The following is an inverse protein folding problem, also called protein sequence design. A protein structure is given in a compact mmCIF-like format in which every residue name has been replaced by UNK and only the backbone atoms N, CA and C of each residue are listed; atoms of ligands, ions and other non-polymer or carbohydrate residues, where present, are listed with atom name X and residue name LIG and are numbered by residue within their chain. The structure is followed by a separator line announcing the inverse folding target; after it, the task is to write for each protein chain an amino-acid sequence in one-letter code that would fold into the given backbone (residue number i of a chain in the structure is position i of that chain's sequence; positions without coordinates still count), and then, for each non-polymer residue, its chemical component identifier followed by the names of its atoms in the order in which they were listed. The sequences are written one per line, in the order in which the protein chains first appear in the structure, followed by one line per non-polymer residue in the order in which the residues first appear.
data_IF_300248314667
#
_entry.id   IF_300248314667
#
_cell.length_a   1.000
_cell.length_b   1.000
_cell.length_c   1.000
_cell.angle_alpha   90.00
_cell.angle_beta   90.00
_cell.angle_gamma   90.00
#
_symmetry.space_group_name_H-M   'P 1'
#
loop_
_entity.id
_entity.type
_entity.pdbx_description
1 polymer ?
#
# COMPACT_ATOMS: atom_id res chain seq x y z
N UNK A 1 17.26 8.31 -4.55
CA UNK A 1 16.87 8.61 -3.18
C UNK A 1 15.77 7.63 -2.68
N UNK A 2 15.84 7.40 -2.04
CA UNK A 2 15.54 6.05 -1.56
C UNK A 2 13.74 6.62 -1.20
N UNK A 3 13.08 5.96 -2.20
CA UNK A 3 11.54 6.08 -1.76
C UNK A 3 11.16 5.16 -0.80
N UNK A 4 10.62 6.02 0.44
CA UNK A 4 10.70 4.94 1.66
C UNK A 4 9.15 4.81 1.59
N UNK A 5 8.51 3.40 1.81
CA UNK A 5 7.35 3.15 2.00
C UNK A 5 6.87 3.52 3.29
N UNK A 6 5.50 3.57 3.10
CA UNK A 6 4.99 4.38 4.57
C UNK A 6 3.65 3.78 4.62
N UNK A 7 3.17 3.46 6.31
CA UNK A 7 1.93 2.96 6.45
C UNK A 7 0.53 4.40 5.92
N UNK A 8 -0.28 4.21 5.61
CA UNK A 8 -1.11 4.50 4.78
C UNK A 8 -2.70 5.46 5.97
N UNK A 9 -2.15 4.04 7.43
CA UNK A 9 -2.84 4.80 8.29
C UNK A 9 -2.20 5.65 9.47
N UNK A 10 -1.39 5.66 9.51
CA UNK A 10 -0.38 6.84 10.38
C UNK A 10 0.81 7.54 9.73
N UNK A 11 1.17 7.39 8.62
CA UNK A 11 2.05 7.48 8.18
C UNK A 11 3.48 7.35 7.93
N UNK A 12 3.98 6.43 9.54
CA UNK A 12 5.13 5.90 9.35
C UNK A 12 5.80 4.85 8.37
N UNK A 13 7.47 5.19 8.22
CA UNK A 13 7.64 4.56 7.26
C UNK A 13 7.81 2.85 7.43
N UNK A 14 7.48 2.15 6.47
CA UNK A 14 7.55 0.54 6.83
C UNK A 14 8.16 -0.07 5.71
N UNK A 15 8.89 -0.87 6.11
CA UNK A 15 9.99 -2.19 5.50
C UNK A 15 9.59 -2.66 3.94
N UNK A 16 8.41 -2.56 4.02
CA UNK A 16 7.43 -3.79 2.94
C UNK A 16 6.05 -3.21 3.28
N UNK A 17 5.13 -3.75 1.96
CA UNK A 17 3.77 -3.70 2.71
C UNK A 17 3.06 -5.01 2.08
N UNK A 18 3.89 -5.66 1.72
CA UNK A 18 3.57 -7.37 1.85
C UNK A 18 4.05 -8.34 1.47
N UNK A 19 4.25 -9.50 1.78
CA UNK A 19 5.06 -10.64 2.17
C UNK A 19 4.52 -11.38 1.10
N UNK A 20 5.27 -12.05 -0.03
CA UNK A 20 5.16 -13.15 -0.89
C UNK A 20 5.33 -13.82 -0.23
N UNK A 21 4.34 -14.86 -0.12
CA UNK A 21 4.68 -16.33 0.62
C UNK A 21 4.47 -17.64 -1.05
N UNK A 22 4.17 -17.41 -1.83
CA UNK A 22 4.13 -18.13 -2.91
C UNK A 22 3.73 -17.01 -4.59
N UNK A 23 4.04 -17.33 -5.64
CA UNK A 23 3.58 -17.24 -6.97
C UNK A 23 2.30 -16.18 -6.95
N UNK A 24 1.44 -16.76 -6.19
CA UNK A 24 -0.22 -16.33 -5.96
C UNK A 24 -0.48 -16.20 -4.95
N UNK A 25 -0.08 -16.26 -3.76
CA UNK A 25 -0.65 -15.94 -2.28
C UNK A 25 0.24 -14.91 -1.93
N UNK A 26 -0.19 -13.39 -1.77
CA UNK A 26 0.72 -12.28 -1.28
C UNK A 26 -0.24 -11.86 0.51
N UNK A 27 0.68 -11.78 1.35
CA UNK A 27 0.04 -11.09 2.35
C UNK A 27 0.44 -9.88 3.09
N UNK A 28 -0.66 -9.38 3.35
CA UNK A 28 -0.50 -7.39 3.51
C UNK A 28 0.41 -8.02 5.16
N UNK A 29 1.48 -6.57 5.13
CA UNK A 29 2.15 -6.35 6.16
C UNK A 29 1.42 -5.21 7.27
N UNK A 30 1.73 -5.80 8.45
CA UNK A 30 1.43 -4.85 9.44
C UNK A 30 2.44 -3.74 9.90
N UNK A 31 1.88 -2.45 9.97
CA UNK A 31 2.88 -1.41 10.33
C UNK A 31 3.10 -2.07 11.83
N UNK A 32 4.50 -1.48 12.06
CA UNK A 32 5.47 -2.22 13.30
C UNK A 32 4.78 -0.59 14.40
N UNK A 33 4.44 0.33 14.17
CA UNK A 33 3.82 1.42 15.32
C UNK A 33 2.00 1.33 15.53
N UNK A 34 1.33 1.65 14.45
CA UNK A 34 -0.24 1.56 14.71
C UNK A 34 -0.39 0.18 15.02
N UNK A 35 -0.13 -1.01 14.47
CA UNK A 35 -0.60 -2.46 14.60
C UNK A 35 -1.62 -2.55 13.11
N UNK A 36 -2.34 -1.99 12.79
CA UNK A 36 -2.87 -1.72 11.42
C UNK A 36 -2.60 -2.39 10.44
N UNK A 37 -3.04 -2.67 9.05
CA UNK A 37 -2.40 -2.80 8.19
C UNK A 37 -1.75 -1.72 7.09
N UNK A 38 -0.50 -2.17 6.95
CA UNK A 38 0.26 -0.44 6.36
C UNK A 38 -0.26 -0.25 5.12
N UNK A 39 -0.85 -1.00 4.57
CA UNK A 39 -1.52 -0.63 3.27
C UNK A 39 -2.67 -1.35 2.73
N UNK A 40 -3.81 -1.31 3.09
CA UNK A 40 -5.04 -2.03 2.58
C UNK A 40 -5.48 -1.78 1.03
N UNK A 41 -5.10 -0.63 0.41
CA UNK A 41 -5.54 -0.59 -0.92
C UNK A 41 -4.62 -1.46 -1.98
N UNK A 42 -3.49 -1.97 -1.59
CA UNK A 42 -2.70 -3.20 -2.07
C UNK A 42 -3.82 -4.15 -2.72
N UNK A 43 -5.02 -4.31 -2.10
CA UNK A 43 -6.00 -5.52 -2.95
C UNK A 43 -6.56 -5.22 -3.36
N UNK A 44 -6.88 -3.42 -3.69
CA UNK A 44 -8.25 -2.79 -3.89
C UNK A 44 -7.90 -2.96 -5.43
N UNK A 45 -9.42 -3.03 -6.35
CA UNK A 45 -9.24 -2.53 -7.37
C UNK A 45 -8.93 -1.38 -7.70
N UNK A 46 -8.02 -0.64 -8.76
CA UNK A 46 -8.04 1.02 -8.75
C UNK A 46 -9.55 1.87 -8.63
N UNK A 47 -10.10 1.41 -8.81
CA UNK A 47 -11.67 2.14 -9.03
C UNK A 47 -12.25 2.51 -7.50
N UNK A 48 -12.16 1.39 -6.85
CA UNK A 48 -12.25 1.88 -5.68
C UNK A 48 -10.99 2.70 -4.14
N UNK A 49 -9.74 2.75 -4.90
CA UNK A 49 -8.97 3.92 -4.40
C UNK A 49 -8.82 4.92 -5.08
N UNK A 50 -9.41 5.28 -6.69
CA UNK A 50 -10.38 6.63 -7.10
C UNK A 50 -11.27 7.42 -6.26
N UNK A 51 -11.81 5.97 -6.20
CA UNK A 51 -13.54 6.43 -5.11
C UNK A 51 -12.44 7.39 -3.70
N UNK A 52 -12.03 6.76 -3.13
CA UNK A 52 -11.36 7.33 -1.87
C UNK A 52 -10.72 8.62 -1.79
N UNK A 53 -9.71 8.73 -3.19
CA UNK A 53 -9.48 10.01 -3.18
C UNK A 53 -10.47 10.86 -3.78
N UNK A 54 -11.39 10.64 -4.49
CA UNK A 54 -12.32 11.50 -4.62
C UNK A 54 -13.43 11.91 -2.90
N UNK A 55 -13.32 11.11 -1.92
CA UNK A 55 -13.45 11.55 -0.79
C UNK A 55 -12.91 11.79 -0.13
N UNK A 56 -11.48 12.51 -0.49
CA UNK A 56 -10.49 12.91 0.11
C UNK A 56 -9.97 12.53 1.03
N UNK A 57 -10.23 10.97 0.99
CA UNK A 57 -9.14 9.92 2.44
C UNK A 57 -8.07 10.29 2.73
N UNK A 58 -7.33 10.68 3.35
CA UNK A 58 -6.66 10.38 3.51
C UNK A 58 -4.89 9.20 3.27
N UNK A 59 -5.87 8.41 4.03
CA UNK A 59 -4.92 6.72 3.64
C UNK A 59 -4.85 6.96 2.17
N UNK A 60 -5.76 7.04 0.83
CA UNK A 60 -5.44 7.01 -0.09
C UNK A 60 -4.82 8.03 -0.85
N UNK A 61 -4.56 9.35 0.10
CA UNK A 61 -3.28 10.07 -0.94
C UNK A 61 -2.45 9.25 -0.43
N UNK A 62 -2.15 9.17 0.44
CA UNK A 62 -0.58 8.52 1.41
C UNK A 62 -0.56 6.91 0.15
N UNK A 63 -1.12 6.36 -0.08
CA UNK A 63 -1.45 5.22 -0.85
C UNK A 63 -0.84 6.15 -2.19
N UNK A 64 -1.46 6.70 -3.14
CA UNK A 64 -1.37 7.34 -4.41
C UNK A 64 0.34 8.12 -4.54
N UNK A 65 0.47 8.81 -3.82
CA UNK A 65 1.88 9.66 -3.74
C UNK A 65 3.10 9.03 -3.34
N UNK A 66 3.09 7.56 -2.19
CA UNK A 66 4.27 7.20 -2.17
C UNK A 66 4.51 5.44 -1.87
N UNK A 67 3.10 5.28 -1.85
CA UNK A 67 2.94 3.61 -1.99
C UNK A 67 3.30 3.06 -3.82
N UNK A 68 2.53 3.63 -4.74
CA UNK A 68 1.64 3.50 -5.90
C UNK A 68 2.68 2.27 -6.59
N UNK A 69 4.23 3.00 -6.73
CA UNK A 69 5.42 2.66 -7.69
C UNK A 69 5.44 1.25 -7.47
N UNK A 70 5.42 0.69 -6.07
CA UNK A 70 4.96 -0.96 -5.57
C UNK A 70 3.98 -1.85 -6.33
N UNK A 71 3.03 -1.02 -6.42
CA UNK A 71 1.62 -1.98 -7.40
C UNK A 71 2.41 -1.67 -8.44
N UNK A 72 2.88 -1.19 -9.24
CA UNK A 72 3.16 -1.12 -10.75
C UNK A 72 4.27 -2.65 -10.60
N UNK A 73 4.96 -2.33 -9.83
CA UNK A 73 5.90 -4.07 -9.76
C UNK A 73 5.01 -5.14 -9.96
N UNK A 74 4.21 -5.03 -8.88
CA UNK A 74 3.71 -6.27 -8.93
C UNK A 74 2.74 -6.88 -10.18
N UNK A 75 1.97 -5.43 -10.54
CA UNK A 75 0.69 -6.25 -12.09
C UNK A 75 2.09 -6.55 -12.94
N UNK A 76 3.11 -5.83 -13.21
CA UNK A 76 4.16 -6.81 -14.27
C UNK A 76 4.80 -7.87 -14.24
N UNK A 77 4.88 -8.23 -12.45
CA UNK A 77 5.58 -9.68 -12.22
C UNK A 77 4.43 -11.01 -12.43
N UNK A 78 2.80 -10.02 -12.68
CA UNK A 78 2.02 -10.86 -12.86
C UNK A 78 1.77 -11.41 -14.46
#
# INVERSE_FOLDING_TARGET
MIQSLICVQCGNSVEELFHKYSPTVLKLAHCKQCGQVADSYVEYEQAFVLLDLFLQRLPAYRHMLFNMQTMVKLYKNK
#
